data_IF_304068018243
#
_entry.id   IF_304068018243
#
_cell.length_a   1.000
_cell.length_b   1.000
_cell.length_c   1.000
_cell.angle_alpha   90.00
_cell.angle_beta   90.00
_cell.angle_gamma   90.00
#
_symmetry.space_group_name_H-M   'P 1'
#
loop_
_entity.id
_entity.type
_entity.pdbx_description
1 polymer ?
#
# COMPACT_ATOMS: atom_id res chain seq x y z
N UNK A 1 11.21 -6.41 6.89
CA UNK A 1 11.01 -7.46 5.94
C UNK A 1 11.02 -6.75 4.54
N UNK A 2 11.05 -5.65 3.87
CA UNK A 2 11.56 -4.85 2.88
C UNK A 2 13.12 -5.03 2.51
N UNK A 3 14.04 -5.31 3.60
CA UNK A 3 15.60 -5.17 4.03
C UNK A 3 16.01 -6.85 3.57
N UNK A 4 15.19 -7.63 4.33
CA UNK A 4 15.00 -9.22 4.04
C UNK A 4 14.80 -9.68 2.42
N UNK A 5 13.46 -8.69 1.50
CA UNK A 5 13.73 -8.94 0.38
C UNK A 5 14.65 -8.18 -1.05
N UNK A 6 15.72 -7.20 -0.27
CA UNK A 6 16.07 -6.95 -0.82
C UNK A 6 18.32 -7.87 -0.66
N UNK A 7 18.12 -8.03 0.15
CA UNK A 7 18.97 -9.27 0.66
C UNK A 7 18.97 -10.70 -0.12
N UNK A 8 17.83 -10.92 -0.07
CA UNK A 8 17.48 -12.35 -1.22
C UNK A 8 17.63 -11.99 -2.52
N UNK A 9 17.31 -10.65 -3.16
CA UNK A 9 17.14 -10.48 -4.37
C UNK A 9 18.37 -10.14 -4.77
N UNK A 10 19.58 -9.46 -3.77
CA UNK A 10 21.00 -9.58 -4.04
C UNK A 10 21.48 -10.66 -4.23
N UNK A 11 21.66 -11.42 -3.39
CA UNK A 11 22.26 -13.30 -3.40
C UNK A 11 21.46 -13.93 -4.45
N UNK A 12 20.45 -13.15 -5.36
CA UNK A 12 20.65 -14.23 -6.50
C UNK A 12 21.16 -13.12 -8.11
N UNK A 13 21.80 -11.95 -7.80
CA UNK A 13 22.20 -11.62 -9.20
C UNK A 13 23.47 -12.09 -9.47
N UNK A 14 23.62 -12.52 -10.68
CA UNK A 14 24.84 -13.66 -10.95
C UNK A 14 25.81 -12.78 -11.28
N UNK A 15 25.76 -11.82 -11.39
CA UNK A 15 27.19 -10.87 -12.23
C UNK A 15 27.99 -10.40 -11.46
N UNK A 16 27.83 -10.65 -10.02
CA UNK A 16 29.42 -10.58 -9.00
C UNK A 16 30.02 -12.15 -8.85
N UNK A 17 31.16 -11.94 -9.14
CA UNK A 17 31.77 -13.46 -8.55
C UNK A 17 31.45 -13.41 -6.68
N UNK A 18 30.81 -12.87 -6.02
CA UNK A 18 31.14 -12.41 -4.78
C UNK A 18 29.42 -11.49 -4.72
N UNK A 19 28.76 -12.21 -3.52
CA UNK A 19 28.01 -11.21 -3.13
C UNK A 19 28.34 -9.99 -2.40
N UNK A 20 27.60 -8.25 -2.44
CA UNK A 20 27.69 -7.85 -2.18
C UNK A 20 28.29 -7.72 -0.45
N UNK A 21 29.47 -6.99 0.01
CA UNK A 21 29.98 -7.10 0.82
C UNK A 21 28.74 -6.94 1.77
N UNK A 22 28.06 -6.02 1.99
CA UNK A 22 26.71 -6.05 3.07
C UNK A 22 26.19 -6.59 3.55
N UNK A 23 26.12 -8.02 2.82
CA UNK A 23 24.94 -9.25 2.60
C UNK A 23 25.93 -10.34 3.44
N UNK A 24 27.03 -10.01 3.32
CA UNK A 24 27.95 -11.78 3.73
C UNK A 24 27.84 -11.60 5.59
N UNK A 25 27.72 -10.67 6.15
CA UNK A 25 27.52 -10.43 8.19
C UNK A 25 26.01 -11.17 8.17
N UNK A 26 24.95 -10.82 7.14
CA UNK A 26 23.85 -11.34 7.57
C UNK A 26 23.31 -12.68 7.13
N UNK A 27 23.94 -12.97 6.01
CA UNK A 27 24.11 -14.75 6.05
C UNK A 27 24.84 -15.22 7.29
N UNK A 28 26.21 -15.09 7.84
CA UNK A 28 26.84 -15.57 8.52
C UNK A 28 25.78 -15.65 10.05
N UNK A 29 25.24 -14.50 10.19
CA UNK A 29 24.12 -14.44 10.98
C UNK A 29 23.47 -15.34 10.85
N UNK A 30 22.83 -15.67 10.06
CA UNK A 30 21.43 -16.55 9.47
C UNK A 30 22.05 -17.92 9.54
N UNK A 31 23.54 -18.07 9.23
CA UNK A 31 24.03 -19.28 9.66
C UNK A 31 24.16 -19.52 10.54
N UNK A 32 24.47 -19.06 11.63
CA UNK A 32 24.67 -19.03 13.28
C UNK A 32 23.43 -19.47 13.97
N UNK A 33 22.36 -18.78 13.11
CA UNK A 33 21.13 -19.00 13.84
C UNK A 33 20.20 -20.52 13.70
N UNK A 34 20.55 -20.87 12.50
CA UNK A 34 19.62 -21.85 11.53
C UNK A 34 20.68 -23.11 11.87
N UNK A 35 22.40 -23.22 12.33
CA UNK A 35 23.10 -24.12 13.09
C UNK A 35 22.90 -24.82 13.93
N UNK A 36 22.52 -26.12 14.19
CA UNK A 36 23.33 -26.77 13.15
C UNK A 36 22.61 -27.59 11.95
N UNK A 37 21.15 -26.92 11.99
CA UNK A 37 20.11 -27.67 10.75
C UNK A 37 19.72 -26.96 9.85
N UNK A 38 20.46 -26.42 9.28
CA UNK A 38 20.39 -25.45 7.72
C UNK A 38 21.62 -24.53 7.46
N UNK A 39 21.67 -23.97 6.42
CA UNK A 39 22.55 -23.23 6.10
C UNK A 39 22.06 -21.97 5.02
N UNK A 40 22.93 -21.26 5.11
CA UNK A 40 22.33 -19.25 4.18
C UNK A 40 21.29 -19.07 4.62
N UNK A 41 20.24 -19.38 3.26
CA UNK A 41 18.80 -18.69 3.07
C UNK A 41 17.90 -19.72 3.28
N UNK A 42 18.43 -21.23 4.27
CA UNK A 42 17.33 -22.01 4.61
C UNK A 42 16.55 -21.13 5.68
N UNK A 43 16.95 -20.29 6.49
CA UNK A 43 16.40 -19.51 7.36
C UNK A 43 15.01 -18.98 6.79
N UNK A 44 14.96 -18.92 5.61
CA UNK A 44 13.82 -18.36 5.30
C UNK A 44 12.73 -19.64 5.02
N UNK A 45 12.77 -20.38 5.76
CA UNK A 45 11.93 -21.71 6.45
C UNK A 45 11.57 -22.05 7.47
N UNK A 46 12.43 -21.39 8.40
CA UNK A 46 12.61 -21.71 9.63
C UNK A 46 11.15 -21.36 10.62
N UNK A 47 11.08 -21.93 11.09
CA UNK A 47 9.55 -21.77 12.28
C UNK A 47 9.73 -20.85 13.41
N UNK A 48 10.41 -19.42 12.82
CA UNK A 48 10.56 -18.29 13.57
C UNK A 48 9.34 -17.48 13.89
N UNK A 49 8.37 -18.51 15.31
CA UNK A 49 7.05 -18.28 15.74
C UNK A 49 7.12 -17.56 16.89
N UNK A 50 7.94 -16.71 17.47
CA UNK A 50 8.18 -16.72 18.80
C UNK A 50 8.29 -14.85 18.39
N UNK A 51 7.39 -13.82 18.97
CA UNK A 51 8.06 -12.65 19.20
C UNK A 51 8.53 -12.02 19.83
N UNK A 52 9.72 -11.36 19.24
CA UNK A 52 10.39 -10.88 20.23
C UNK A 52 10.80 -10.12 21.80
N UNK A 53 9.42 -9.55 21.75
CA UNK A 53 8.88 -8.26 22.50
C UNK A 53 7.97 -9.65 23.84
N UNK A 54 7.93 -10.84 23.79
CA UNK A 54 7.50 -11.45 24.26
C UNK A 54 8.60 -12.00 25.51
N UNK A 55 8.16 -11.78 26.77
CA UNK A 55 9.17 -12.51 27.95
C UNK A 55 9.56 -14.32 27.93
N UNK A 56 8.39 -15.15 26.85
CA UNK A 56 8.86 -16.74 26.84
C UNK A 56 10.12 -16.54 25.49
N UNK A 57 10.00 -15.40 24.81
CA UNK A 57 10.98 -15.78 23.68
C UNK A 57 12.54 -15.62 24.71
N UNK A 58 12.69 -15.27 25.53
CA UNK A 58 14.11 -15.67 26.59
C UNK A 58 14.07 -17.11 26.82
N UNK A 59 13.19 -17.88 26.82
CA UNK A 59 13.33 -19.24 27.12
C UNK A 59 14.27 -20.16 25.64
N UNK A 60 13.52 -19.36 24.44
CA UNK A 60 13.93 -19.93 23.24
C UNK A 60 15.45 -19.56 22.76
N UNK A 61 16.55 -19.66 23.03
CA UNK A 61 18.04 -18.52 23.04
C UNK A 61 18.59 -18.65 21.04
N UNK A 62 17.88 -19.66 20.62
CA UNK A 62 18.15 -19.94 19.34
C UNK A 62 17.83 -18.54 18.57
N UNK A 63 16.61 -18.05 18.68
CA UNK A 63 16.83 -16.38 17.35
C UNK A 63 17.43 -15.74 17.98
N UNK A 64 17.95 -16.01 19.69
CA UNK A 64 18.01 -14.84 20.22
C UNK A 64 19.59 -14.03 19.40
N UNK A 65 20.45 -15.04 18.69
CA UNK A 65 21.81 -14.77 17.98
C UNK A 65 21.09 -13.40 16.93
N UNK A 66 20.13 -13.42 15.97
CA UNK A 66 19.92 -12.53 15.14
C UNK A 66 20.03 -10.98 15.80
N UNK A 67 19.78 -10.88 16.87
CA UNK A 67 19.24 -9.43 17.49
C UNK A 67 17.43 -9.39 17.42
N UNK A 68 17.08 -7.92 17.88
CA UNK A 68 15.94 -7.57 18.01
C UNK A 68 15.31 -7.42 16.43
N UNK A 69 16.06 -6.37 15.52
CA UNK A 69 15.70 -6.53 13.82
C UNK A 69 15.26 -7.58 13.26
N UNK A 70 16.48 -8.73 13.11
CA UNK A 70 16.49 -9.62 12.58
C UNK A 70 15.32 -10.93 12.88
N UNK A 71 15.30 -10.70 13.95
CA UNK A 71 14.57 -11.46 15.32
C UNK A 71 13.05 -10.96 14.51
N UNK A 72 12.69 -10.05 14.94
CA UNK A 72 10.95 -9.37 14.53
C UNK A 72 11.25 -9.80 13.26
N UNK A 73 11.84 -9.32 12.17
CA UNK A 73 11.64 -9.49 10.30
C UNK A 73 11.47 -10.76 10.03
N UNK A 74 12.41 -11.52 10.48
CA UNK A 74 11.69 -13.23 10.88
C UNK A 74 10.84 -13.80 11.04
N UNK A 75 10.53 -13.37 12.14
CA UNK A 75 9.01 -13.23 12.64
C UNK A 75 7.99 -13.11 11.89
N UNK A 76 8.24 -11.44 11.75
CA UNK A 76 7.17 -11.29 10.35
C UNK A 76 6.99 -12.19 9.23
N UNK A 77 8.09 -12.40 8.93
CA UNK A 77 8.21 -13.41 7.81
C UNK A 77 7.17 -14.53 7.67
N UNK A 78 7.78 -14.64 8.97
CA UNK A 78 7.08 -16.43 9.16
C UNK A 78 5.44 -16.70 9.41
N UNK A 79 5.03 -15.34 9.87
CA UNK A 79 3.92 -15.29 10.77
C UNK A 79 2.93 -14.67 10.11
N UNK A 80 3.00 -13.76 9.52
CA UNK A 80 2.75 -12.78 8.54
C UNK A 80 2.72 -13.21 7.06
N UNK A 81 3.43 -12.80 6.96
CA UNK A 81 4.22 -12.67 4.93
C UNK A 81 4.25 -14.18 4.18
N UNK A 82 4.54 -14.82 4.99
CA UNK A 82 4.58 -16.74 4.36
C UNK A 82 3.53 -17.16 4.11
N UNK A 83 2.50 -16.57 5.06
CA UNK A 83 0.92 -17.33 4.90
C UNK A 83 0.38 -16.64 3.40
N UNK A 84 0.99 -16.23 2.69
CA UNK A 84 0.46 -15.37 1.56
C UNK A 84 1.47 -15.54 0.70
N UNK A 85 1.98 -16.47 0.37
CA UNK A 85 2.97 -16.90 -0.51
C UNK A 85 2.20 -17.61 -1.49
N UNK A 86 2.23 -17.56 -2.66
CA UNK A 86 1.63 -18.41 -3.71
C UNK A 86 2.16 -19.88 -4.05
N UNK A 87 2.31 -20.58 -3.68
CA UNK A 87 3.22 -21.78 -3.67
C UNK A 87 3.28 -22.30 -5.44
N UNK A 88 3.92 -22.06 -6.40
CA UNK A 88 4.13 -22.70 -7.85
C UNK A 88 5.13 -23.90 -7.28
N UNK A 89 4.07 -24.96 -7.48
CA UNK A 89 4.92 -26.21 -6.99
C UNK A 89 5.83 -26.78 -7.86
N UNK A 90 7.25 -26.08 -7.90
CA UNK A 90 8.17 -26.11 -8.68
C UNK A 90 9.37 -27.60 -8.10
N UNK A 91 8.96 -28.28 -9.22
CA UNK A 91 10.21 -29.50 -8.79
C UNK A 91 11.27 -29.27 -8.02
N UNK A 92 12.35 -28.38 -8.72
CA UNK A 92 13.42 -27.29 -8.34
C UNK A 92 13.21 -27.21 -6.87
N UNK A 93 12.54 -26.25 -6.06
CA UNK A 93 12.14 -26.01 -5.02
C UNK A 93 12.49 -27.17 -4.15
N UNK A 94 11.43 -27.95 -4.73
CA UNK A 94 11.33 -29.10 -3.56
C UNK A 94 12.18 -29.73 -3.38
N UNK A 95 13.10 -30.13 -4.57
CA UNK A 95 14.37 -30.59 -4.76
C UNK A 95 15.26 -29.86 -3.71
N UNK A 96 16.14 -28.86 -3.47
CA UNK A 96 16.44 -28.33 -2.97
C UNK A 96 15.85 -27.39 -1.43
N UNK A 97 14.98 -27.95 -1.30
CA UNK A 97 14.31 -27.43 0.27
C UNK A 97 14.66 -28.08 1.15
N UNK A 98 15.03 -26.76 2.45
CA UNK A 98 16.16 -27.70 3.47
C UNK A 98 14.61 -28.54 4.29
N UNK A 99 14.67 -29.57 4.41
CA UNK A 99 14.20 -30.44 5.43
C UNK A 99 13.82 -31.09 6.62
N UNK A 100 15.10 -30.10 7.61
CA UNK A 100 15.22 -30.58 9.13
C UNK A 100 14.72 -29.48 9.90
N UNK A 101 15.04 -28.49 9.32
CA UNK A 101 14.10 -27.30 10.15
C UNK A 101 12.98 -26.22 9.48
N UNK A 102 11.87 -27.45 8.99
CA UNK A 102 11.28 -26.44 7.60
C UNK A 102 10.06 -26.34 8.26
N UNK A 103 9.14 -25.19 8.27
CA UNK A 103 7.74 -25.13 8.74
C UNK A 103 6.81 -25.77 7.96
N UNK A 104 7.29 -25.82 6.74
CA UNK A 104 6.46 -26.69 5.80
C UNK A 104 6.20 -28.55 5.70
N UNK A 105 7.37 -28.70 6.51
CA UNK A 105 7.34 -30.42 6.45
C UNK A 105 7.24 -30.36 7.99
N UNK A 106 6.44 -30.63 8.51
CA UNK A 106 5.30 -30.32 9.78
C UNK A 106 5.37 -32.44 9.91
N UNK A 107 6.07 -32.84 10.75
CA UNK A 107 6.07 -34.25 11.51
C UNK A 107 5.12 -34.75 12.72
N UNK A 108 4.25 -33.66 13.53
CA UNK A 108 3.58 -34.21 14.24
C UNK A 108 2.08 -32.98 13.88
N UNK A 109 1.03 -33.35 14.66
CA UNK A 109 -0.44 -32.28 14.70
C UNK A 109 0.02 -31.00 15.43
N UNK A 110 1.16 -30.94 15.93
CA UNK A 110 0.89 -29.27 16.75
C UNK A 110 2.20 -28.49 15.64
N UNK A 111 2.63 -28.89 14.51
CA UNK A 111 3.44 -28.11 13.50
C UNK A 111 5.01 -27.79 14.19
N UNK A 112 5.28 -28.72 14.52
CA UNK A 112 6.73 -29.07 14.70
C UNK A 112 7.66 -30.26 14.13
N UNK A 113 8.77 -29.49 13.25
CA UNK A 113 9.58 -29.92 12.34
C UNK A 113 10.48 -31.14 12.94
N UNK A 114 11.41 -31.54 12.10
CA UNK A 114 12.32 -32.70 12.58
C UNK A 114 13.26 -31.94 13.69
N UNK A 115 13.63 -30.71 13.67
CA UNK A 115 14.85 -30.68 14.10
C UNK A 115 13.97 -30.31 15.44
N UNK A 116 12.78 -28.91 15.42
CA UNK A 116 12.16 -28.30 16.53
C UNK A 116 11.09 -29.15 17.43
N UNK A 117 11.50 -30.50 17.38
CA UNK A 117 10.98 -31.38 18.67
C UNK A 117 11.71 -31.68 19.59
N UNK A 118 11.86 -31.54 21.02
CA UNK A 118 11.81 -31.78 22.00
C UNK A 118 12.99 -33.14 22.00
N UNK A 119 12.32 -34.35 21.05
CA UNK A 119 12.97 -34.92 21.37
C UNK A 119 13.15 -35.27 19.64
N UNK A 120 14.45 -34.57 18.79
CA UNK A 120 14.15 -35.29 17.33
C UNK A 120 14.64 -36.30 16.82
N UNK A 121 14.49 -37.04 15.61
CA UNK A 121 14.76 -38.23 15.34
C UNK A 121 16.25 -38.23 15.55
N UNK A 122 16.31 -39.45 16.12
CA UNK A 122 18.52 -39.93 16.24
C UNK A 122 18.90 -39.60 15.05
N UNK A 123 18.01 -39.65 13.81
CA UNK A 123 19.05 -39.88 12.88
C UNK A 123 18.97 -38.12 12.09
N UNK A 124 18.39 -37.59 12.53
CA UNK A 124 18.19 -36.21 12.27
C UNK A 124 19.32 -34.98 12.87
N UNK A 125 20.59 -35.31 13.75
CA UNK A 125 21.47 -34.95 14.48
C UNK A 125 22.76 -35.52 13.40
N UNK A 126 22.42 -36.87 13.36
CA UNK A 126 23.63 -37.08 12.10
C UNK A 126 24.07 -36.56 11.21
N UNK A 127 22.54 -36.57 10.10
CA UNK A 127 22.41 -36.11 8.94
C UNK A 127 23.07 -34.09 9.18
N UNK A 128 22.43 -33.55 10.27
CA UNK A 128 22.88 -32.46 10.17
C UNK A 128 24.64 -31.78 10.32
N UNK A 129 25.27 -33.21 10.89
CA UNK A 129 27.00 -33.19 11.25
C UNK A 129 27.30 -33.63 9.92
N UNK A 130 26.90 -34.04 9.01
CA UNK A 130 27.32 -34.32 7.43
C UNK A 130 26.53 -33.30 6.66
N UNK A 131 26.06 -32.44 6.66
CA UNK A 131 25.70 -31.42 6.33
C UNK A 131 24.34 -31.75 5.12
N UNK A 132 23.54 -32.84 5.27
CA UNK A 132 22.64 -33.19 4.72
C UNK A 132 21.32 -32.71 5.34
N UNK A 133 21.11 -31.24 4.79
CA UNK A 133 19.82 -30.85 4.96
C UNK A 133 18.44 -30.96 3.74
N UNK A 134 18.95 -31.12 2.99
CA UNK A 134 17.85 -31.14 1.64
C UNK A 134 18.07 -32.19 0.92
N UNK A 135 16.94 -32.58 0.38
CA UNK A 135 16.95 -34.01 -1.36
C UNK A 135 18.08 -34.17 -2.15
N UNK A 136 18.20 -33.09 -2.33
CA UNK A 136 20.04 -33.00 -3.25
C UNK A 136 20.68 -33.46 -2.39
N UNK A 137 21.03 -33.20 -1.48
CA UNK A 137 22.20 -33.57 -0.48
C UNK A 137 21.66 -35.14 -0.25
N UNK A 138 20.72 -35.34 0.14
CA UNK A 138 21.05 -36.89 0.09
C UNK A 138 20.86 -38.24 -1.12
N UNK A 139 20.21 -36.87 -1.95
CA UNK A 139 20.35 -37.95 -3.41
C UNK A 139 21.88 -37.97 -3.93
N UNK A 140 22.37 -37.41 -4.14
CA UNK A 140 24.18 -37.34 -4.10
C UNK A 140 24.97 -38.17 -3.06
N UNK A 141 24.62 -38.82 -2.15
CA UNK A 141 25.07 -39.89 -1.18
C UNK A 141 24.13 -41.28 -1.64
N UNK A 142 22.92 -41.59 -1.87
CA UNK A 142 22.19 -42.01 -1.86
C UNK A 142 21.09 -42.08 -2.98
N UNK A 143 21.27 -42.63 -4.49
CA UNK A 143 20.60 -42.69 -5.58
C UNK A 143 18.92 -43.12 -4.92
N UNK A 144 18.02 -42.66 -5.87
CA UNK A 144 16.67 -42.81 -6.19
C UNK A 144 16.65 -43.98 -6.64
N UNK A 145 15.57 -44.78 -5.96
CA UNK A 145 14.56 -44.43 -4.27
C UNK A 145 15.33 -44.53 -3.43
N UNK A 146 15.59 -43.64 -2.69
CA UNK A 146 16.25 -44.03 -1.14
C UNK A 146 15.07 -44.65 0.01
N UNK A 147 15.57 -46.23 0.03
CA UNK A 147 14.85 -46.93 0.69
C UNK A 147 15.57 -47.23 2.11
N UNK A 148 14.97 -47.69 2.65
CA UNK A 148 15.43 -47.99 4.69
C UNK A 148 16.84 -48.64 4.39
N UNK A 149 17.05 -49.81 3.53
CA UNK A 149 18.81 -50.47 3.61
C UNK A 149 19.45 -49.46 2.85
N UNK A 150 19.12 -49.23 2.20
CA UNK A 150 19.84 -47.91 1.34
C UNK A 150 20.74 -46.95 2.47
N UNK A 151 19.52 -46.39 3.01
CA UNK A 151 20.01 -45.23 4.30
C UNK A 151 20.86 -46.03 5.44
N UNK A 152 20.43 -47.01 5.82
CA UNK A 152 21.29 -47.79 7.04
C UNK A 152 22.38 -48.08 6.78
N UNK A 153 22.52 -48.36 5.29
CA UNK A 153 24.26 -48.86 4.97
C UNK A 153 25.37 -47.73 4.64
N UNK A 154 24.21 -46.89 4.29
CA UNK A 154 24.87 -45.21 4.35
C UNK A 154 25.47 -44.63 5.49
N UNK A 155 24.64 -44.80 6.22
CA UNK A 155 24.85 -43.79 7.45
C UNK A 155 25.63 -44.72 8.51
N UNK A 156 25.53 -45.96 8.39
CA UNK A 156 26.42 -46.88 9.54
C UNK A 156 28.33 -46.11 8.76
N UNK A 157 28.28 -45.73 7.79
CA UNK A 157 29.60 -45.39 7.52
C UNK A 157 30.32 -44.00 8.65
N UNK A 158 28.95 -42.93 8.63
CA UNK A 158 29.05 -42.10 10.06
C UNK A 158 29.13 -42.70 10.96
N UNK A 159 27.96 -43.48 11.46
CA UNK A 159 27.72 -43.42 13.15
C UNK A 159 27.42 -44.85 13.28
N UNK A 160 27.64 -45.72 13.62
CA UNK A 160 27.63 -47.28 13.71
C UNK A 160 27.12 -47.73 15.08
N UNK A 161 25.87 -48.01 14.78
CA UNK A 161 24.80 -48.56 16.07
C UNK A 161 23.37 -48.65 16.02
N UNK A 162 22.55 -48.14 17.02
CA UNK A 162 21.01 -48.74 16.60
C UNK A 162 20.50 -47.42 16.37
N UNK A 163 21.08 -45.84 16.18
CA UNK A 163 20.44 -45.22 15.51
C UNK A 163 20.79 -45.26 13.95
N UNK A 164 21.20 -45.89 12.88
CA UNK A 164 21.83 -46.29 11.48
C UNK A 164 21.01 -47.77 11.14
N UNK A 165 19.84 -48.03 12.54
CA UNK A 165 19.57 -49.30 11.77
C UNK A 165 18.54 -48.76 10.79
N UNK A 166 18.14 -50.05 10.41
CA UNK A 166 16.61 -49.79 8.90
C UNK A 166 15.74 -49.63 9.47
N UNK A 167 15.48 -50.02 11.18
CA UNK A 167 13.77 -49.10 11.19
C UNK A 167 14.12 -47.88 11.89
N UNK A 168 15.10 -47.23 12.18
CA UNK A 168 15.40 -46.05 12.62
C UNK A 168 15.10 -45.36 11.19
N UNK A 169 15.92 -45.49 10.16
CA UNK A 169 15.99 -45.37 8.56
C UNK A 169 14.21 -45.04 7.71
N UNK A 170 13.79 -46.35 8.31
CA UNK A 170 12.23 -46.56 7.89
C UNK A 170 11.25 -45.11 8.51
N UNK A 171 11.39 -45.68 9.48
CA UNK A 171 10.71 -44.01 11.12
C UNK A 171 11.37 -42.85 10.38
N UNK A 172 12.55 -42.64 9.63
CA UNK A 172 12.88 -40.99 9.34
C UNK A 172 11.88 -40.86 7.57
N UNK A 173 12.20 -42.11 6.88
CA UNK A 173 11.41 -42.21 5.06
C UNK A 173 10.09 -41.84 5.22
N UNK A 174 9.34 -42.86 6.37
CA UNK A 174 7.87 -42.10 6.32
C UNK A 174 7.47 -40.71 6.58
N UNK A 175 7.80 -40.13 6.94
CA UNK A 175 8.45 -38.47 7.32
C UNK A 175 8.10 -37.40 6.34
N UNK A 176 9.81 -37.91 5.97
CA UNK A 176 9.88 -37.15 4.47
C UNK A 176 9.46 -37.81 3.12
N UNK A 177 8.84 -39.43 3.21
CA UNK A 177 8.99 -39.79 2.32
C UNK A 177 7.80 -39.16 1.00
N UNK A 178 6.63 -38.70 1.65
CA UNK A 178 6.01 -37.59 0.54
C UNK A 178 6.82 -36.82 -0.16
N UNK A 179 7.58 -35.93 0.16
CA UNK A 179 8.93 -35.18 -0.21
C UNK A 179 9.70 -36.10 -0.91
N UNK A 180 10.65 -36.94 -0.89
CA UNK A 180 10.93 -37.52 -1.37
C UNK A 180 10.25 -38.13 -2.71
N UNK A 181 9.31 -38.85 -2.63
CA UNK A 181 8.77 -40.07 -4.00
C UNK A 181 8.06 -39.04 -4.50
N UNK A 182 8.14 -37.83 -4.49
CA UNK A 182 7.74 -36.84 -5.47
C UNK A 182 8.85 -36.43 -6.45
N UNK A 183 10.17 -36.73 -6.05
CA UNK A 183 11.83 -36.47 -6.55
C UNK A 183 11.88 -37.63 -7.10
N UNK A 184 11.57 -38.17 -7.99
CA UNK A 184 11.83 -39.61 -8.41
C UNK A 184 12.90 -38.82 -9.64
N UNK A 185 12.95 -38.30 -10.86
CA UNK A 185 13.85 -37.87 -11.39
C UNK A 185 14.59 -36.56 -10.95
N UNK A 186 15.74 -36.31 -11.21
CA UNK A 186 16.67 -35.19 -11.02
C UNK A 186 16.02 -33.87 -11.73
N UNK A 187 15.79 -32.83 -11.50
CA UNK A 187 15.15 -31.74 -12.30
C UNK A 187 16.13 -31.87 -13.51
N UNK A 188 15.23 -31.76 -14.56
CA UNK A 188 16.45 -31.04 -16.11
C UNK A 188 16.23 -29.40 -16.00
N UNK A 189 17.53 -28.52 -15.81
CA UNK A 189 17.85 -27.59 -16.34
C UNK A 189 18.65 -27.07 -15.57
N UNK A 190 19.39 -25.61 -16.14
CA UNK A 190 20.16 -24.84 -15.37
C UNK A 190 20.34 -25.53 -14.29
N UNK A 191 21.80 -25.94 -13.15
CA UNK A 191 21.82 -25.72 -12.09
C UNK A 191 22.87 -25.01 -11.78
N UNK A 192 21.86 -23.70 -11.14
CA UNK A 192 22.43 -22.76 -10.21
C UNK A 192 23.26 -22.86 -9.57
N UNK A 193 24.63 -21.96 -9.26
CA UNK A 193 25.50 -22.73 -8.33
C UNK A 193 25.09 -23.23 -6.90
N UNK A 194 25.48 -24.48 -6.49
CA UNK A 194 24.83 -24.97 -5.30
C UNK A 194 24.95 -24.26 -3.65
N UNK A 195 25.27 -22.77 -4.20
CA UNK A 195 24.84 -21.90 -2.94
C UNK A 195 24.25 -21.09 -2.65
N UNK A 196 23.40 -20.52 -1.71
CA UNK A 196 22.19 -19.96 -1.50
C UNK A 196 20.14 -20.64 -2.52
N UNK A 197 20.26 -21.97 -2.81
CA UNK A 197 18.85 -22.35 -3.34
C UNK A 197 17.83 -21.78 -2.53
N UNK A 198 17.46 -21.66 -1.37
CA UNK A 198 16.62 -20.94 -0.78
C UNK A 198 16.23 -19.61 -1.15
N UNK A 199 17.26 -18.62 -1.69
CA UNK A 199 17.08 -17.04 -2.09
C UNK A 199 16.83 -17.40 -3.52
N UNK A 200 16.18 -18.43 -4.34
CA UNK A 200 16.24 -18.74 -5.56
C UNK A 200 14.91 -19.71 -5.85
N UNK A 201 14.18 -20.12 -4.63
CA UNK A 201 13.07 -20.24 -4.46
C UNK A 201 12.27 -19.51 -4.87
N UNK A 202 10.82 -19.99 -5.34
CA UNK A 202 9.96 -19.13 -6.46
C UNK A 202 8.93 -18.41 -4.98
N UNK A 203 9.37 -17.15 -4.75
CA UNK A 203 8.77 -16.11 -3.30
C UNK A 203 7.92 -15.33 -4.26
N UNK A 204 6.63 -15.80 -4.57
CA UNK A 204 5.91 -14.67 -5.05
C UNK A 204 4.78 -14.36 -4.29
N UNK A 205 4.26 -13.41 -3.78
CA UNK A 205 3.33 -13.25 -2.72
C UNK A 205 2.38 -12.08 -3.31
N UNK A 206 0.92 -13.01 -3.27
CA UNK A 206 -0.65 -12.27 -4.47
C UNK A 206 0.09 -12.37 -5.91
N UNK A 207 -0.24 -11.10 -6.48
CA UNK A 207 0.16 -11.26 -8.12
C UNK A 207 1.90 -10.79 -7.98
N UNK A 208 2.53 -10.64 -6.94
CA UNK A 208 4.28 -10.00 -7.32
C UNK A 208 5.12 -10.42 -6.68
N UNK A 209 6.07 -10.85 -7.33
CA UNK A 209 7.49 -11.57 -7.14
C UNK A 209 7.85 -10.53 -6.28
N UNK A 210 9.17 -11.30 -5.91
CA UNK A 210 9.63 -10.96 -4.68
C UNK A 210 10.60 -9.54 -5.31
N UNK A 211 11.35 -9.65 -6.18
CA UNK A 211 11.68 -8.17 -6.66
C UNK A 211 10.95 -7.27 -6.93
N UNK A 212 9.92 -7.19 -6.89
CA UNK A 212 8.60 -6.51 -7.30
C UNK A 212 8.35 -5.71 -5.73
N UNK A 213 8.60 -6.67 -4.38
CA UNK A 213 7.81 -6.25 -3.55
C UNK A 213 8.73 -4.46 -2.98
N UNK A 214 7.96 -3.43 -3.16
CA UNK A 214 8.33 -1.82 -2.76
C UNK A 214 7.58 -2.32 -1.33
N UNK A 215 7.67 -0.80 -0.49
CA UNK A 215 7.65 -0.69 1.13
C UNK A 215 5.98 -0.24 0.98
N UNK A 216 5.55 -0.08 0.33
CA UNK A 216 4.18 0.16 -0.28
C UNK A 216 3.41 -0.98 -0.22
N UNK A 217 3.89 -1.99 -1.05
CA UNK A 217 3.34 -3.17 -1.69
C UNK A 217 2.91 -4.14 -0.37
N UNK A 218 4.60 -4.10 0.17
CA UNK A 218 4.46 -5.20 1.42
C UNK A 218 3.87 -4.43 2.62
N UNK A 219 3.51 -3.04 2.42
CA UNK A 219 2.49 -2.61 3.40
C UNK A 219 1.14 -3.21 3.18
N UNK A 220 0.36 -3.40 2.32
CA UNK A 220 -0.90 -3.70 1.48
C UNK A 220 -0.84 -5.22 1.80
N UNK A 221 0.25 -5.87 1.91
CA UNK A 221 0.11 -7.44 1.66
C UNK A 221 -0.08 -7.24 3.65
N UNK A 222 0.54 -6.96 4.03
CA UNK A 222 0.92 -7.27 6.15
C UNK A 222 -0.55 -7.15 6.31
N UNK A 223 -0.83 -5.27 6.36
CA UNK A 223 -1.71 -4.84 7.20
C UNK A 223 -2.79 -3.99 6.12
N UNK A 224 -4.14 -4.46 6.40
CA UNK A 224 -5.25 -3.40 5.75
C UNK A 224 -5.96 -2.98 7.25
N UNK A 225 -5.36 -1.85 7.82
CA UNK A 225 -6.00 -1.20 8.93
C UNK A 225 -7.72 -1.25 8.18
N UNK A 226 -8.68 -1.57 9.42
CA UNK A 226 -10.01 -0.95 8.98
C UNK A 226 -9.49 0.67 9.17
N UNK A 227 -10.18 1.24 8.22
CA UNK A 227 -10.22 2.76 9.15
C UNK A 227 -11.61 2.67 9.63
N UNK A 228 -11.01 3.72 10.63
CA UNK A 228 -12.21 4.12 11.72
C UNK A 228 -13.55 4.53 10.91
N UNK A 229 -14.67 4.34 11.29
CA UNK A 229 -15.81 5.08 10.23
C UNK A 229 -15.67 6.04 10.64
N UNK A 230 -15.97 6.95 9.68
CA UNK A 230 -16.65 8.74 9.78
C UNK A 230 -17.28 8.91 10.52
N UNK A 231 -17.32 10.12 12.02
CA UNK A 231 -18.72 10.53 12.01
C UNK A 231 -19.41 11.61 11.07
N UNK A 232 -20.31 10.68 9.95
CA UNK A 232 -20.59 11.52 9.02
C UNK A 232 -22.15 12.02 9.16
N UNK A 233 -23.02 11.67 10.28
CA UNK A 233 -24.37 12.01 10.27
C UNK A 233 -23.93 13.55 10.96
N UNK A 234 -23.29 13.83 11.66
CA UNK A 234 -23.30 15.30 11.64
C UNK A 234 -23.36 16.92 10.65
N UNK A 235 -22.41 15.85 9.37
CA UNK A 235 -22.03 16.67 8.33
C UNK A 235 -23.70 16.00 7.57
N UNK A 236 -24.81 15.55 7.97
CA UNK A 236 -25.91 15.48 7.20
C UNK A 236 -25.51 14.36 6.01
N UNK A 237 -25.62 12.72 6.32
CA UNK A 237 -24.54 12.20 5.23
C UNK A 237 -24.99 11.04 6.13
N UNK A 238 -25.93 9.70 5.17
CA UNK A 238 -26.44 8.62 6.00
C UNK A 238 -25.06 7.50 5.44
N UNK A 239 -24.41 8.04 4.18
CA UNK A 239 -23.87 6.77 3.39
C UNK A 239 -22.24 6.65 3.60
N UNK A 240 -21.63 6.28 3.64
CA UNK A 240 -19.85 6.48 3.53
C UNK A 240 -19.28 6.74 2.38
N UNK A 241 -18.32 7.83 2.02
CA UNK A 241 -18.22 7.82 0.88
C UNK A 241 -16.93 6.83 -0.11
N UNK A 242 -17.38 6.40 -1.10
CA UNK A 242 -16.37 5.33 -1.29
C UNK A 242 -14.50 5.76 -1.90
N UNK A 243 -13.86 4.55 -1.21
CA UNK A 243 -12.41 4.89 -1.55
C UNK A 243 -12.10 6.06 -2.53
N UNK A 244 -12.89 5.67 -3.67
CA UNK A 244 -12.24 6.62 -5.07
C UNK A 244 -12.54 8.22 -4.80
N UNK A 245 -13.42 8.39 -3.94
CA UNK A 245 -13.66 10.18 -3.69
C UNK A 245 -12.11 10.37 -2.65
N UNK A 246 -11.11 10.06 -2.22
CA UNK A 246 -10.06 9.91 -1.32
C UNK A 246 -9.22 10.16 -2.42
N UNK A 247 -9.02 8.88 -2.91
CA UNK A 247 -8.19 9.44 -4.49
C UNK A 247 -8.11 10.56 -5.02
N UNK A 248 -10.10 10.85 -5.26
CA UNK A 248 -9.64 12.08 -6.25
C UNK A 248 -9.22 13.16 -5.81
N UNK A 249 -9.79 13.50 -4.82
CA UNK A 249 -9.30 14.56 -3.92
C UNK A 249 -7.78 14.76 -3.59
N UNK A 250 -7.08 13.24 -3.16
CA UNK A 250 -5.66 13.58 -3.33
C UNK A 250 -4.75 14.21 -4.57
N UNK A 251 -5.61 13.76 -5.52
CA UNK A 251 -5.44 14.26 -6.84
C UNK A 251 -5.08 15.87 -7.06
N UNK A 252 -6.66 16.13 -6.83
CA UNK A 252 -7.17 17.23 -6.72
C UNK A 252 -6.36 18.82 -6.13
N UNK A 253 -6.14 18.01 -5.19
CA UNK A 253 -5.26 18.82 -4.13
C UNK A 253 -4.13 19.76 -4.90
N UNK A 254 -3.54 18.87 -5.85
CA UNK A 254 -2.48 19.58 -6.51
C UNK A 254 -3.18 21.16 -7.15
N UNK A 255 -3.76 21.40 -7.43
CA UNK A 255 -4.42 22.79 -8.14
C UNK A 255 -5.14 23.77 -6.96
N UNK A 256 -4.49 23.75 -6.06
CA UNK A 256 -5.63 24.22 -4.66
C UNK A 256 -4.11 24.26 -3.88
N UNK A 257 -3.76 25.59 -3.05
CA UNK A 257 -2.94 26.03 -2.19
C UNK A 257 -3.17 24.74 -1.08
N UNK A 258 -1.86 24.55 -0.43
CA UNK A 258 -2.32 23.21 0.86
C UNK A 258 -3.43 23.59 1.92
N UNK A 259 -3.44 25.02 1.87
CA UNK A 259 -4.52 25.26 3.38
C UNK A 259 -5.75 25.39 3.21
N UNK A 260 -6.11 25.40 1.23
CA UNK A 260 -7.57 25.09 0.74
C UNK A 260 -7.64 23.31 0.82
N UNK A 261 -6.55 22.82 0.45
CA UNK A 261 -7.41 21.33 0.52
C UNK A 261 -7.19 20.58 2.32
N UNK A 262 -6.16 21.28 3.14
CA UNK A 262 -6.46 20.86 4.25
C UNK A 262 -7.98 21.77 4.92
N UNK A 263 -8.27 22.66 4.71
CA UNK A 263 -9.48 22.63 5.16
C UNK A 263 -10.36 21.99 5.13
N UNK A 264 -10.47 21.60 3.73
CA UNK A 264 -11.55 20.49 3.02
C UNK A 264 -11.46 19.25 3.31
N UNK A 265 -10.39 18.68 3.85
CA UNK A 265 -10.16 17.92 4.71
C UNK A 265 -10.59 17.64 5.65
N UNK A 266 -10.41 18.42 6.87
CA UNK A 266 -10.81 18.82 8.08
C UNK A 266 -12.64 18.93 8.10
N UNK A 267 -13.10 19.62 6.65
CA UNK A 267 -14.70 19.69 6.29
C UNK A 267 -15.13 18.34 6.19
N UNK A 268 -14.54 17.42 5.45
CA UNK A 268 -14.82 16.08 5.52
C UNK A 268 -14.70 15.06 6.20
N UNK A 269 -13.84 15.16 7.01
CA UNK A 269 -13.93 14.57 8.30
C UNK A 269 -14.20 14.79 9.52
N UNK A 270 -15.38 16.45 9.71
CA UNK A 270 -16.09 16.57 10.64
C UNK A 270 -15.41 16.78 11.46
N UNK A 271 -14.11 17.80 11.09
CA UNK A 271 -12.99 18.06 12.41
C UNK A 271 -13.43 19.62 12.54
N UNK A 272 -14.28 20.22 12.01
CA UNK A 272 -14.32 21.70 12.14
C UNK A 272 -14.78 21.88 13.50
N UNK A 273 -14.78 23.01 14.19
CA UNK A 273 -15.64 23.49 15.26
C UNK A 273 -16.40 24.58 14.87
N UNK A 274 -17.79 24.07 14.75
CA UNK A 274 -19.18 24.75 14.43
C UNK A 274 -20.00 24.74 15.81
N UNK A 275 -21.03 25.64 16.22
CA UNK A 275 -21.64 25.85 16.70
C UNK A 275 -22.51 25.13 17.32
N UNK A 276 -23.17 23.95 16.94
CA UNK A 276 -23.21 22.86 17.15
C UNK A 276 -22.65 21.92 18.06
N UNK A 277 -20.99 21.72 18.24
CA UNK A 277 -20.05 20.97 19.23
C UNK A 277 -20.15 22.18 20.42
N UNK A 278 -20.42 23.25 20.23
CA UNK A 278 -20.52 24.34 21.47
C UNK A 278 -22.15 24.28 22.28
N UNK A 279 -23.32 23.31 22.05
CA UNK A 279 -24.19 23.68 23.01
C UNK A 279 -24.22 23.21 24.24
N UNK A 280 -23.09 22.66 24.54
CA UNK A 280 -22.99 21.90 25.92
C UNK A 280 -22.19 23.68 27.30
N UNK A 281 -22.33 24.42 26.12
CA UNK A 281 -21.24 26.15 26.85
C UNK A 281 -22.78 26.90 27.25
N UNK A 282 -23.37 27.22 27.83
CA UNK A 282 -24.28 28.08 28.31
C UNK A 282 -24.02 29.65 27.74
N UNK A 283 -22.55 30.31 27.57
CA UNK A 283 -22.50 31.38 26.94
C UNK A 283 -22.07 30.97 25.80
N UNK A 284 -21.86 30.10 24.63
CA UNK A 284 -21.14 30.13 23.58
C UNK A 284 -22.15 30.52 22.43
N UNK A 285 -22.10 31.18 21.78
CA UNK A 285 -23.03 31.42 20.17
C UNK A 285 -22.41 30.57 19.04
N UNK A 286 -23.93 29.40 19.85
CA UNK A 286 -24.12 28.50 18.55
C UNK A 286 -25.02 28.36 17.42
N UNK A 287 -25.46 30.02 16.98
CA UNK A 287 -26.26 29.54 15.73
C UNK A 287 -25.46 30.52 14.92
N UNK A 288 -26.46 30.10 13.61
CA UNK A 288 -25.54 30.70 12.20
C UNK A 288 -25.02 32.37 12.64
N UNK A 289 -23.59 32.63 12.26
CA UNK A 289 -23.76 34.02 12.13
C UNK A 289 -24.76 34.96 10.86
N UNK A 290 -25.10 34.59 9.96
CA UNK A 290 -25.64 34.96 9.13
C UNK A 290 -26.99 35.18 8.99
N UNK A 291 -27.47 35.30 10.63
CA UNK A 291 -28.26 36.02 10.74
C UNK A 291 -29.78 34.99 10.80
N UNK A 292 -29.71 33.61 10.32
CA UNK A 292 -30.87 32.97 10.33
C UNK A 292 -31.72 32.12 11.02
N UNK A 293 -30.89 32.79 12.39
CA UNK A 293 -31.51 31.55 13.63
C UNK A 293 -31.38 30.18 13.93
N UNK A 294 -30.91 29.24 12.93
CA UNK A 294 -30.46 28.45 13.08
C UNK A 294 -29.57 27.68 14.03
N UNK A 295 -29.35 26.45 14.17
CA UNK A 295 -28.40 26.13 14.85
C UNK A 295 -26.83 25.37 13.83
N UNK A 296 -25.83 26.16 14.32
CA UNK A 296 -24.52 26.02 12.89
C UNK A 296 -23.93 24.82 12.97
N UNK A 297 -24.35 24.07 12.02
CA UNK A 297 -24.23 22.64 11.80
C UNK A 297 -22.98 23.15 10.27
N UNK A 298 -22.58 21.63 9.59
CA UNK A 298 -22.30 22.23 8.53
C UNK A 298 -22.80 22.29 7.14
N UNK A 299 -23.38 21.43 7.21
CA UNK A 299 -24.62 21.86 5.81
C UNK A 299 -25.05 23.03 6.13
N UNK A 300 -25.65 23.40 6.90
CA UNK A 300 -25.99 24.45 7.28
C UNK A 300 -24.84 26.14 6.85
N UNK A 301 -23.70 25.84 7.13
CA UNK A 301 -23.18 26.96 7.60
C UNK A 301 -22.84 26.83 6.07
N UNK A 302 -22.22 25.60 5.08
CA UNK A 302 -21.40 25.40 4.19
C UNK A 302 -22.74 25.75 2.62
N UNK A 303 -24.21 25.48 2.93
CA UNK A 303 -24.75 24.89 1.84
C UNK A 303 -26.35 25.77 2.08
N UNK A 304 -26.98 25.20 3.26
CA UNK A 304 -28.28 25.40 3.44
C UNK A 304 -28.54 26.90 3.85
N UNK A 305 -28.04 27.60 4.45
CA UNK A 305 -28.02 29.16 4.92
C UNK A 305 -28.24 30.09 3.70
N UNK A 306 -29.15 31.04 3.93
CA UNK A 306 -29.81 31.56 3.13
C UNK A 306 -28.42 32.65 2.23
N UNK A 307 -27.52 32.80 2.95
CA UNK A 307 -26.50 33.53 2.29
C UNK A 307 -25.32 32.34 1.86
N UNK A 308 -25.18 31.73 2.05
CA UNK A 308 -24.20 30.12 1.78
C UNK A 308 -25.24 30.00 -0.15
N UNK A 309 -26.64 29.90 -0.29
CA UNK A 309 -27.39 29.68 -1.32
C UNK A 309 -27.27 30.55 -2.28
N UNK A 310 -27.10 31.68 -1.54
CA UNK A 310 -26.80 32.93 -3.21
C UNK A 310 -25.48 33.05 -3.22
N UNK A 311 -24.10 32.36 -2.40
CA UNK A 311 -22.95 32.55 -2.85
C UNK A 311 -22.80 31.23 -4.39
N UNK A 312 -23.99 30.31 -3.78
CA UNK A 312 -23.70 28.69 -4.68
C UNK A 312 -24.69 28.84 -5.95
N UNK A 313 -25.83 29.96 -5.64
CA UNK A 313 -26.56 29.79 -7.09
C UNK A 313 -25.94 30.17 -8.41
N UNK A 314 -25.18 31.05 -8.26
CA UNK A 314 -24.78 31.67 -9.41
C UNK A 314 -23.38 30.14 -10.04
N UNK A 315 -22.61 29.65 -9.47
CA UNK A 315 -21.85 28.40 -9.91
C UNK A 315 -22.78 27.47 -10.19
N UNK A 316 -23.90 26.91 -9.34
CA UNK A 316 -24.57 25.55 -9.17
C UNK A 316 -24.78 25.77 -10.66
N UNK A 317 -25.78 27.07 -11.34
CA UNK A 317 -26.57 27.38 -12.15
C UNK A 317 -25.71 26.83 -13.82
N UNK A 318 -24.14 27.37 -13.13
CA UNK A 318 -23.34 27.36 -14.69
C UNK A 318 -22.83 26.15 -14.68
N UNK A 319 -22.67 24.98 -13.34
CA UNK A 319 -22.31 23.81 -13.19
C UNK A 319 -23.05 23.04 -13.74
N UNK A 320 -24.49 22.96 -13.29
CA UNK A 320 -25.43 22.03 -13.49
C UNK A 320 -25.97 21.30 -14.82
N UNK A 321 -25.75 21.77 -15.41
CA UNK A 321 -25.72 21.05 -17.17
C UNK A 321 -24.31 20.13 -17.33
N UNK A 322 -23.28 20.32 -16.85
CA UNK A 322 -22.14 19.35 -16.93
C UNK A 322 -22.16 18.00 -16.59
N UNK A 323 -23.29 17.84 -15.10
CA UNK A 323 -23.39 16.65 -14.19
C UNK A 323 -24.77 16.28 -14.22
N UNK A 324 -24.67 14.52 -14.85
CA UNK A 324 -25.89 14.16 -14.68
C UNK A 324 -26.33 14.06 -13.29
N UNK A 325 -25.93 13.99 -12.27
CA UNK A 325 -26.76 13.91 -11.02
C UNK A 325 -26.58 15.63 -10.42
N UNK A 326 -27.67 15.97 -9.21
CA UNK A 326 -27.67 17.04 -9.24
C UNK A 326 -26.67 17.65 -8.30
N UNK A 327 -26.22 19.05 -8.19
CA UNK A 327 -24.94 19.67 -7.56
C UNK A 327 -25.84 19.73 -6.15
N UNK A 328 -25.71 19.18 -5.10
CA UNK A 328 -26.20 19.07 -4.01
C UNK A 328 -25.13 19.13 -2.69
N UNK A 329 -25.36 19.29 -1.49
CA UNK A 329 -24.18 19.19 -0.41
C UNK A 329 -23.76 17.81 -0.26
N UNK A 330 -23.96 16.93 -0.33
CA UNK A 330 -23.31 15.77 -0.53
C UNK A 330 -22.45 15.54 -1.35
N UNK A 331 -23.10 15.73 -2.72
CA UNK A 331 -22.42 15.35 -4.18
C UNK A 331 -21.31 16.50 -4.37
N UNK A 332 -20.81 17.53 -3.56
CA UNK A 332 -20.05 18.87 -3.59
C UNK A 332 -19.26 18.35 -2.72
N UNK A 333 -19.58 17.99 -1.79
CA UNK A 333 -18.72 17.99 -0.50
C UNK A 333 -17.78 16.92 -0.84
N UNK A 334 -18.24 15.21 -1.08
CA UNK A 334 -17.65 14.27 -1.27
C UNK A 334 -17.24 14.31 -3.30
N UNK A 335 -17.08 15.14 -4.17
CA UNK A 335 -17.37 15.21 -5.29
C UNK A 335 -17.91 14.15 -5.85
N UNK A 336 -18.71 13.39 -5.63
CA UNK A 336 -19.72 12.16 -6.29
C UNK A 336 -20.34 12.81 -7.43
N UNK A 337 -19.34 12.92 -8.07
CA UNK A 337 -20.15 13.73 -9.78
C UNK A 337 -19.56 12.95 -10.63
N UNK A 338 -20.70 13.03 -11.75
CA UNK A 338 -20.68 12.08 -12.77
C UNK A 338 -20.90 13.09 -14.20
N UNK A 339 -20.09 13.70 -14.76
CA UNK A 339 -19.99 14.48 -15.80
C UNK A 339 -20.81 13.63 -17.14
N UNK A 340 -21.93 14.78 -17.69
CA UNK A 340 -21.92 14.17 -18.86
C UNK A 340 -21.12 13.76 -20.33
N UNK A 341 -21.46 12.92 -20.67
CA UNK A 341 -20.50 12.00 -21.98
C UNK A 341 -20.54 13.44 -22.65
N UNK A 342 -21.12 14.51 -22.99
CA UNK A 342 -20.91 16.06 -23.75
C UNK A 342 -19.82 16.82 -23.04
N UNK A 343 -19.74 16.46 -21.81
CA UNK A 343 -19.07 17.49 -21.15
C UNK A 343 -17.82 17.09 -20.71
N UNK A 344 -17.26 16.06 -20.44
CA UNK A 344 -16.46 15.42 -20.58
C UNK A 344 -15.77 14.70 -22.06
N UNK A 345 -16.63 15.26 -23.38
CA UNK A 345 -15.60 15.16 -24.37
C UNK A 345 -15.33 16.47 -24.61
N UNK A 346 -16.01 17.79 -23.77
CA UNK A 346 -15.47 18.82 -24.33
C UNK A 346 -14.52 19.26 -23.68
N UNK A 347 -14.51 19.33 -22.43
CA UNK A 347 -14.41 20.18 -21.05
C UNK A 347 -13.06 19.05 -20.28
N UNK A 348 -13.22 17.96 -20.67
CA UNK A 348 -12.09 16.23 -20.48
C UNK A 348 -11.75 16.61 -18.87
N UNK A 349 -10.39 17.06 -18.34
CA UNK A 349 -9.82 17.07 -16.71
C UNK A 349 -10.26 18.28 -16.71
N UNK A 350 -10.36 19.28 -16.99
CA UNK A 350 -10.51 20.87 -16.78
C UNK A 350 -11.76 21.16 -16.08
N UNK A 351 -12.84 20.43 -16.31
CA UNK A 351 -14.29 20.17 -15.54
C UNK A 351 -13.66 20.34 -14.22
N UNK A 352 -13.03 19.07 -13.95
CA UNK A 352 -12.93 18.71 -12.44
C UNK A 352 -11.67 19.46 -11.54
N UNK A 353 -11.00 19.94 -12.49
CA UNK A 353 -10.23 21.00 -11.95
C UNK A 353 -10.80 22.13 -11.46
N UNK A 354 -11.69 22.64 -12.64
CA UNK A 354 -12.47 24.02 -12.22
C UNK A 354 -13.09 24.28 -10.74
N UNK A 355 -14.10 22.70 -10.93
CA UNK A 355 -14.89 22.43 -10.10
C UNK A 355 -14.54 22.49 -8.40
N UNK A 356 -13.34 21.76 -8.04
CA UNK A 356 -12.76 21.69 -7.24
C UNK A 356 -12.03 22.89 -6.60
N UNK A 357 -11.40 23.58 -7.89
CA UNK A 357 -11.07 25.07 -7.19
C UNK A 357 -12.28 25.78 -6.79
N UNK A 358 -13.08 26.12 -7.27
CA UNK A 358 -14.61 26.67 -6.40
C UNK A 358 -14.72 26.36 -5.41
N UNK A 359 -15.22 24.88 -5.52
CA UNK A 359 -15.92 24.09 -4.54
C UNK A 359 -14.73 24.68 -3.41
N UNK A 360 -13.56 24.27 -2.82
CA UNK A 360 -12.59 24.63 -2.06
C UNK A 360 -12.67 26.00 -1.35
N UNK A 361 -12.46 26.96 -2.94
CA UNK A 361 -12.47 27.89 -2.34
C UNK A 361 -13.47 28.71 -1.65
N UNK A 362 -15.07 28.47 -1.94
CA UNK A 362 -16.36 28.97 -1.88
C UNK A 362 -16.24 28.10 -0.12
N UNK A 363 -16.16 27.23 -0.31
CA UNK A 363 -16.07 26.38 1.06
C UNK A 363 -15.09 27.41 2.94
N UNK A 364 -14.29 27.36 1.88
CA UNK A 364 -12.86 28.12 3.08
C UNK A 364 -13.24 29.43 3.07
N UNK A 365 -13.77 30.27 2.09
CA UNK A 365 -14.27 31.68 2.02
C UNK A 365 -15.43 31.67 3.07
N UNK A 366 -16.36 30.69 3.24
CA UNK A 366 -17.53 31.42 4.10
C UNK A 366 -17.31 30.99 5.81
N UNK A 367 -16.04 29.70 5.63
CA UNK A 367 -15.50 29.32 7.42
C UNK A 367 -14.64 30.91 7.85
N UNK A 368 -14.01 31.25 6.76
CA UNK A 368 -13.08 32.60 7.03
C UNK A 368 -14.39 33.50 7.31
N UNK A 369 -15.36 34.10 6.76
CA UNK A 369 -16.04 35.00 6.70
C UNK A 369 -17.00 34.75 8.27
N UNK A 370 -17.30 33.58 8.20
CA UNK A 370 -18.23 33.35 9.90
C UNK A 370 -17.17 33.44 10.75
N UNK A 371 -15.72 33.15 10.69
CA UNK A 371 -14.84 33.46 11.96
C UNK A 371 -14.60 35.27 11.61
N UNK A 372 -14.89 35.71 11.09
CA UNK A 372 -14.68 37.61 10.95
C UNK A 372 -15.76 37.57 11.41
N UNK A 373 -16.75 37.26 11.10
CA UNK A 373 -18.63 37.78 11.82
C UNK A 373 -18.04 37.62 13.14
N UNK A 374 -17.79 36.26 13.88
CA UNK A 374 -17.96 35.92 15.29
C UNK A 374 -16.74 36.43 16.22
N UNK A 375 -15.46 36.57 15.29
CA UNK A 375 -14.22 37.02 16.42
C UNK A 375 -13.79 38.37 16.01
N UNK A 376 -14.01 39.16 15.04
CA UNK A 376 -14.19 40.63 14.55
C UNK A 376 -14.84 41.15 14.01
N UNK A 377 -16.04 41.16 14.64
CA UNK A 377 -17.54 42.10 13.71
C UNK A 377 -17.33 42.04 13.04
N UNK A 378 -17.43 41.51 11.74
CA UNK A 378 -17.39 41.78 10.58
C UNK A 378 -19.04 41.33 9.90
N UNK A 379 -19.60 43.10 9.09
CA UNK A 379 -20.82 42.84 9.14
C UNK A 379 -21.38 42.05 7.35
N UNK A 380 -22.43 41.16 7.44
CA UNK A 380 -22.62 40.64 6.02
C UNK A 380 -22.51 41.32 5.01
N UNK A 381 -21.52 41.07 4.11
CA UNK A 381 -21.82 42.02 2.51
C UNK A 381 -21.21 40.79 1.38
N UNK A 382 -22.61 40.51 0.88
CA UNK A 382 -22.76 39.14 0.05
C UNK A 382 -21.82 39.99 -1.10
N UNK A 383 -22.18 41.14 -1.79
CA UNK A 383 -20.73 41.70 -2.96
C UNK A 383 -19.75 41.68 -2.72
N UNK A 384 -19.02 42.26 -1.63
CA UNK A 384 -17.48 41.73 -1.27
C UNK A 384 -17.31 40.53 -1.04
N UNK A 385 -18.23 39.94 -0.17
CA UNK A 385 -17.70 38.65 -0.51
C UNK A 385 -17.43 37.32 -1.52
N UNK A 386 -19.13 37.57 -2.71
CA UNK A 386 -18.83 37.69 -3.69
C UNK A 386 -17.64 37.57 -5.19
N UNK A 387 -16.77 39.36 -4.94
CA UNK A 387 -15.92 38.93 -5.42
C UNK A 387 -14.77 39.28 -4.82
N UNK A 388 -14.63 38.50 -3.83
CA UNK A 388 -13.30 37.98 -2.76
C UNK A 388 -13.32 36.64 -3.61
N UNK A 389 -14.23 35.53 -3.57
CA UNK A 389 -14.66 34.15 -3.98
C UNK A 389 -14.12 34.08 -5.51
N UNK A 390 -14.85 35.47 -5.82
CA UNK A 390 -14.46 35.11 -7.78
C UNK A 390 -12.92 35.31 -7.92
N UNK A 391 -12.21 36.85 -7.20
CA UNK A 391 -10.79 36.92 -6.94
C UNK A 391 -10.41 35.75 -6.72
N UNK A 392 -10.36 35.12 -5.92
CA UNK A 392 -9.62 33.38 -5.54
C UNK A 392 -9.52 32.86 -6.43
N UNK A 393 -10.56 32.16 -7.15
CA UNK A 393 -10.93 31.11 -7.71
C UNK A 393 -9.97 32.13 -9.04
N UNK A 394 -10.47 33.06 -9.71
CA UNK A 394 -9.45 33.45 -10.87
C UNK A 394 -7.81 33.06 -10.81
N UNK A 395 -7.31 33.32 -9.08
CA UNK A 395 -5.74 33.10 -9.31
C UNK A 395 -5.37 31.43 -9.27
N UNK A 396 -6.55 31.10 -9.05
CA UNK A 396 -6.11 29.31 -8.76
C UNK A 396 -5.87 28.79 -9.99
N UNK A 397 -7.45 28.97 -10.98
CA UNK A 397 -7.56 28.87 -12.43
C UNK A 397 -6.26 29.49 -13.35
N UNK A 398 -5.70 30.89 -13.22
CA UNK A 398 -4.44 31.11 -13.47
C UNK A 398 -3.22 30.51 -13.16
N UNK A 399 -2.87 29.98 -12.38
CA UNK A 399 -2.21 28.91 -11.71
C UNK A 399 -2.13 27.54 -12.64
N UNK A 400 -3.47 27.43 -12.58
CA UNK A 400 -3.61 26.31 -13.29
C UNK A 400 -3.12 26.00 -14.89
N UNK A 401 -3.77 27.42 -15.23
CA UNK A 401 -3.28 27.65 -16.98
C UNK A 401 -2.00 27.85 -17.13
N UNK A 402 -1.31 28.72 -16.21
CA UNK A 402 0.32 28.34 -15.98
C UNK A 402 0.55 27.01 -15.95
N UNK A 403 0.67 26.14 -15.20
CA UNK A 403 0.84 24.96 -15.10
C UNK A 403 0.78 24.25 -16.43
N UNK A 404 -0.37 24.36 -17.48
CA UNK A 404 -0.82 23.60 -18.50
C UNK A 404 0.63 24.29 -19.57
N UNK A 405 0.96 26.02 -19.64
CA UNK A 405 2.10 26.41 -20.40
C UNK A 405 3.41 25.48 -19.88
N UNK A 406 4.12 25.31 -18.93
CA UNK A 406 4.84 24.83 -18.22
C UNK A 406 5.52 23.94 -18.64
N UNK A 407 3.94 22.68 -18.80
CA UNK A 407 4.06 21.30 -19.05
C UNK A 407 4.47 21.30 -20.57
N UNK A 408 5.89 20.42 -20.79
CA UNK A 408 6.38 19.92 -22.66
C UNK A 408 4.99 18.88 -23.15
N UNK A 409 3.99 18.74 -22.41
CA UNK A 409 3.34 17.82 -23.27
C UNK A 409 2.61 17.66 -24.19
N UNK A 410 2.73 16.96 -25.34
CA UNK A 410 1.64 16.84 -26.79
C UNK A 410 0.53 17.37 -26.52
N UNK A 411 0.01 17.17 -25.48
CA UNK A 411 -1.36 17.95 -25.13
C UNK A 411 -1.64 18.95 -24.52
N UNK A 412 -1.01 19.90 -23.88
CA UNK A 412 -1.15 21.51 -23.70
C UNK A 412 -2.43 21.95 -24.17
N UNK A 413 -1.82 22.14 -25.87
CA UNK A 413 -3.26 23.38 -26.52
C UNK A 413 -4.51 22.77 -26.38
N UNK A 414 -4.57 21.51 -26.89
CA UNK A 414 -6.38 20.92 -26.87
C UNK A 414 -6.93 21.48 -25.15
N UNK A 415 -5.79 21.27 -24.04
CA UNK A 415 -6.29 21.25 -22.53
C UNK A 415 -6.74 22.57 -22.32
N UNK A 416 -5.88 23.26 -22.91
CA UNK A 416 -5.84 25.08 -22.94
C UNK A 416 -7.01 25.39 -23.23
N UNK A 417 -7.45 24.83 -24.94
CA UNK A 417 -8.49 25.05 -25.43
C UNK A 417 -10.16 24.39 -24.48
N UNK A 418 -10.06 23.36 -23.84
CA UNK A 418 -10.57 22.84 -23.03
C UNK A 418 -11.40 23.41 -21.68
N UNK A 419 -10.14 24.05 -21.11
CA UNK A 419 -10.57 25.44 -20.41
C UNK A 419 -11.04 26.51 -20.83
N UNK A 420 -10.71 27.16 -21.64
CA UNK A 420 -10.76 28.01 -22.33
C UNK A 420 -12.60 28.07 -22.60
N UNK A 421 -13.06 27.37 -23.13
CA UNK A 421 -14.32 27.10 -23.15
C UNK A 421 -15.36 26.45 -22.29
N UNK A 422 -14.56 26.30 -21.12
CA UNK A 422 -15.47 26.37 -19.63
C UNK A 422 -15.43 27.64 -19.29
N UNK A 423 -14.40 28.30 -19.64
CA UNK A 423 -14.07 29.26 -18.72
C UNK A 423 -15.45 29.99 -19.27
N UNK A 424 -16.06 30.17 -20.70
CA UNK A 424 -17.17 31.32 -21.11
C UNK A 424 -18.28 30.86 -20.34
N UNK A 425 -18.36 29.78 -19.88
CA UNK A 425 -19.85 29.57 -19.01
C UNK A 425 -19.79 29.55 -18.02
N UNK A 426 -18.77 30.44 -16.74
CA UNK A 426 -18.45 30.49 -15.56
C UNK A 426 -19.07 32.07 -15.22
N UNK A 427 -19.58 32.18 -14.06
CA UNK A 427 -19.61 33.54 -13.93
C UNK A 427 -18.41 34.20 -13.06
N UNK A 428 -17.32 34.41 -14.12
CA UNK A 428 -16.24 35.31 -14.26
C UNK A 428 -16.15 36.25 -14.60
N UNK A 429 -15.41 37.27 -14.38
CA UNK A 429 -15.11 38.46 -15.35
C UNK A 429 -14.26 38.72 -16.07
N UNK A 430 -14.40 38.76 -17.50
CA UNK A 430 -13.56 38.54 -18.69
C UNK A 430 -12.04 37.95 -17.91
N UNK A 431 -11.79 36.58 -18.45
CA UNK A 431 -10.75 35.88 -17.97
C UNK A 431 -9.22 36.24 -18.66
N UNK A 432 -9.10 36.51 -19.72
CA UNK A 432 -7.55 36.64 -20.58
C UNK A 432 -7.60 38.08 -21.47
N UNK A 433 -6.51 38.79 -21.35
CA UNK A 433 -6.45 39.46 -22.65
C UNK A 433 -6.78 38.52 -24.16
N UNK A 434 -7.34 39.83 -25.22
CA UNK A 434 -7.88 39.38 -26.56
C UNK A 434 -6.89 38.73 -28.10
N UNK A 435 -5.70 38.88 -27.01
CA UNK A 435 -4.52 38.50 -28.48
C UNK A 435 -4.24 36.73 -28.62
N UNK A 436 -5.50 36.16 -28.07
CA UNK A 436 -5.28 35.06 -28.48
C UNK A 436 -5.41 34.04 -29.50
N UNK A 437 -5.58 34.08 -30.58
CA UNK A 437 -6.39 34.25 -32.19
C UNK A 437 -4.88 33.90 -32.70
N UNK A 438 -3.69 34.92 -33.01
CA UNK A 438 -2.65 35.06 -34.00
C UNK A 438 -1.35 33.74 -33.90
N UNK A 439 -1.24 33.05 -32.86
CA UNK A 439 -0.03 32.33 -32.83
C UNK A 439 -0.17 30.71 -33.29
N UNK A 440 -1.40 29.97 -33.64
CA UNK A 440 -2.11 28.67 -33.73
C UNK A 440 -2.44 28.39 -35.12
N UNK A 441 -2.53 29.37 -35.55
CA UNK A 441 -2.96 29.30 -37.40
C UNK A 441 -1.53 29.43 -38.10
N UNK A 442 -0.33 29.70 -37.80
CA UNK A 442 0.97 29.85 -38.55
C UNK A 442 1.21 28.33 -38.31
N UNK A 443 1.31 27.63 -37.52
CA UNK A 443 1.57 26.28 -37.43
C UNK A 443 0.87 25.16 -38.52
N UNK A 444 -0.21 25.88 -38.91
CA UNK A 444 -1.32 24.69 -40.11
C UNK A 444 -0.85 25.19 -41.28
N UNK A 445 -0.65 26.31 -41.50
CA UNK A 445 0.19 26.56 -42.98
C UNK A 445 1.67 25.80 -43.71
N UNK A 446 2.36 25.61 -42.35
CA UNK A 446 3.72 25.28 -42.11
C UNK A 446 3.75 23.30 -42.83
N UNK A 447 2.30 22.74 -42.33
CA UNK A 447 2.33 21.24 -42.82
C UNK A 447 1.11 20.72 -43.39
N UNK A 448 1.01 21.30 -44.72
CA UNK A 448 -0.01 21.18 -46.05
C UNK A 448 1.30 20.53 -46.88
#
# INVERSE_FOLDING_TARGET
>A
LHMLCKVVVAARTPSLKNNPSWIDPVIQLFDQAVSPWGKDFDILYAPVSTNPDHAVSRRNSRWSILGEYWHFVLFSWNTQFRKKVIRLQVKFDKWTLPFLDNVDIAYSYRGATLAGTSRPLGLVPILAAHSIFRPADLFTLCEPPVTPDKLSSLLRQFTPGRISSVRSCANFLDKVGRLLNSLVDAPIGPHQAPQYFSAYHTWAFDTYELADLTVARIRSILFKPEAPGLPLRRLGIDDEPPDTVWKRDLKMGKHVLPVYADFLYRLQHNALFLGYRLQHLPQAECLCPHECAVLETAPHLFWFCSFALQVWSEWISAFQGFFSNKLEWESVLFFKLSPTESAKAQYGYSLFAVLHIVRVVIFRNLWMHRNDIRFHGLQTNLVEFQARVNAVVKLHIERYHQDLLEKNLSHSGFKRRQLQRLLDHLPLPAFLPVDFHSEDTDLEENMV
#
